data_IF_241374982234
#
_entry.id   IF_241374982234
#
_cell.length_a   1.000
_cell.length_b   1.000
_cell.length_c   1.000
_cell.angle_alpha   90.00
_cell.angle_beta   90.00
_cell.angle_gamma   90.00
#
_symmetry.space_group_name_H-M   'P 1'
#
loop_
_entity.id
_entity.type
_entity.pdbx_description
1 polymer ?
#
# COMPACT_ATOMS: atom_id res chain seq x y z
N UNK A 1 8.53 22.31 -5.50
CA UNK A 1 9.37 22.61 -4.75
C UNK A 1 10.38 23.55 -5.41
N UNK A 2 11.55 24.41 -4.50
CA UNK A 2 12.46 25.71 -5.33
C UNK A 2 13.76 24.46 -4.93
N UNK A 3 15.08 25.19 -5.56
CA UNK A 3 15.77 23.81 -5.89
C UNK A 3 16.31 23.82 -4.10
N UNK A 4 16.57 24.53 -2.91
CA UNK A 4 16.76 24.88 -1.73
C UNK A 4 15.98 23.92 -0.93
N UNK A 5 14.51 24.39 -1.13
CA UNK A 5 14.24 22.62 -0.83
C UNK A 5 13.96 21.15 -0.96
N UNK A 6 14.26 20.89 -2.70
CA UNK A 6 14.76 19.73 -2.88
C UNK A 6 16.10 19.51 -2.53
N UNK A 7 17.06 20.01 -2.25
CA UNK A 7 18.51 20.01 -1.40
C UNK A 7 17.83 19.08 -0.18
N UNK A 8 17.18 19.81 0.66
CA UNK A 8 16.95 19.49 2.16
C UNK A 8 16.08 18.51 2.08
N UNK A 9 15.22 18.35 0.76
CA UNK A 9 14.61 17.24 1.12
C UNK A 9 15.29 15.58 0.77
N UNK A 10 16.37 15.74 -0.09
CA UNK A 10 17.13 14.85 -0.22
C UNK A 10 18.28 14.85 0.92
N UNK A 11 18.21 15.30 1.20
CA UNK A 11 19.43 15.29 3.00
C UNK A 11 18.89 14.70 3.90
N UNK A 12 17.08 14.88 3.77
CA UNK A 12 15.93 14.07 5.02
C UNK A 12 15.79 12.89 4.62
N UNK A 13 16.01 12.48 3.30
CA UNK A 13 16.17 11.23 2.74
C UNK A 13 16.83 10.18 3.21
N UNK A 14 18.23 11.14 2.77
CA UNK A 14 19.69 10.33 3.66
C UNK A 14 19.50 9.82 4.79
N UNK A 15 19.45 11.02 5.58
CA UNK A 15 18.96 10.64 7.15
C UNK A 15 17.56 9.59 7.64
N UNK A 16 16.59 9.59 7.21
CA UNK A 16 16.01 8.58 6.66
C UNK A 16 16.93 7.08 6.85
N UNK A 17 17.69 7.22 5.47
CA UNK A 17 18.78 6.03 5.34
C UNK A 17 19.31 5.33 5.77
N UNK A 18 20.05 6.66 6.73
CA UNK A 18 20.69 6.63 7.91
C UNK A 18 20.42 6.02 9.10
N UNK A 19 19.15 5.91 9.10
CA UNK A 19 17.95 5.97 10.49
C UNK A 19 18.19 6.96 11.39
N UNK A 20 18.71 7.92 10.95
CA UNK A 20 18.51 9.34 11.40
C UNK A 20 16.99 10.21 11.76
N UNK A 21 16.05 9.43 12.21
CA UNK A 21 15.14 9.83 12.12
C UNK A 21 14.41 11.23 13.09
N UNK A 22 15.05 11.67 13.48
CA UNK A 22 15.01 12.52 14.40
C UNK A 22 15.58 14.28 13.26
N UNK A 23 16.77 13.54 13.17
CA UNK A 23 17.04 14.86 11.80
C UNK A 23 16.41 14.79 10.50
N UNK A 24 15.81 13.74 10.10
CA UNK A 24 15.01 13.79 9.10
C UNK A 24 13.72 14.21 9.37
N UNK A 25 13.15 14.38 10.59
CA UNK A 25 11.70 15.01 10.62
C UNK A 25 11.88 16.32 10.88
N UNK A 26 12.80 16.99 11.47
CA UNK A 26 13.44 18.31 11.18
C UNK A 26 13.23 19.11 10.26
N UNK A 27 14.08 18.56 9.33
CA UNK A 27 14.02 18.68 7.57
C UNK A 27 12.43 18.93 6.81
N UNK A 28 12.06 17.43 7.10
CA UNK A 28 10.65 18.05 6.65
C UNK A 28 9.47 18.60 7.33
N UNK A 29 9.81 18.86 8.22
CA UNK A 29 9.11 19.95 9.26
C UNK A 29 9.63 21.82 8.56
N UNK A 30 10.51 22.08 8.40
CA UNK A 30 11.26 22.71 7.80
C UNK A 30 10.64 22.93 6.27
N UNK A 31 10.48 21.96 5.13
CA UNK A 31 9.82 22.00 4.31
C UNK A 31 8.40 22.39 4.37
N UNK A 32 7.89 21.84 5.34
CA UNK A 32 6.28 22.01 5.33
C UNK A 32 5.94 23.30 5.89
N UNK A 33 6.63 23.80 6.52
CA UNK A 33 6.67 25.18 6.86
C UNK A 33 6.81 26.25 5.78
N UNK A 34 7.61 26.17 4.46
CA UNK A 34 7.76 27.10 3.87
C UNK A 34 6.95 26.56 2.68
N UNK A 35 6.63 25.11 2.50
CA UNK A 35 5.40 24.41 1.47
C UNK A 35 4.20 23.45 1.97
N UNK A 36 3.35 23.96 2.95
CA UNK A 36 2.77 23.32 3.64
C UNK A 36 2.01 22.01 2.42
N UNK A 37 1.73 22.32 1.91
CA UNK A 37 0.75 21.24 0.58
C UNK A 37 2.38 20.15 0.01
N UNK A 38 3.64 20.52 0.48
CA UNK A 38 4.06 19.22 0.11
C UNK A 38 4.55 17.71 -0.28
N UNK A 39 3.41 17.09 -1.39
CA UNK A 39 3.35 15.84 -0.78
C UNK A 39 4.69 14.88 -0.65
N UNK A 40 5.56 15.47 -1.58
CA UNK A 40 6.71 13.87 -0.71
C UNK A 40 6.90 14.65 0.71
N UNK A 41 7.09 14.66 1.22
CA UNK A 41 7.66 15.30 2.26
C UNK A 41 6.32 14.74 3.16
N UNK A 42 5.09 15.13 2.53
CA UNK A 42 3.85 14.73 4.01
C UNK A 42 3.97 13.25 3.55
N UNK A 43 4.07 12.29 2.37
CA UNK A 43 4.08 11.21 2.32
C UNK A 43 5.54 10.67 2.94
N UNK A 44 6.86 11.34 2.54
CA UNK A 44 7.86 10.57 3.61
C UNK A 44 7.50 10.77 5.04
N UNK A 45 7.03 12.06 6.08
CA UNK A 45 6.47 11.90 7.17
C UNK A 45 5.46 10.99 7.88
N UNK A 46 4.52 10.66 6.94
CA UNK A 46 3.46 9.79 6.95
C UNK A 46 4.30 8.07 7.12
N UNK A 47 5.29 7.69 6.25
CA UNK A 47 6.02 6.63 6.54
C UNK A 47 6.73 6.65 7.51
N UNK A 48 6.92 7.51 8.40
CA UNK A 48 7.88 7.80 9.61
C UNK A 48 6.92 7.43 10.69
N UNK A 49 5.64 8.23 10.81
CA UNK A 49 4.69 7.71 11.83
C UNK A 49 4.26 6.51 11.77
N UNK A 50 4.03 6.02 10.60
CA UNK A 50 3.83 4.68 10.53
C UNK A 50 4.77 3.60 11.05
N UNK A 51 5.62 3.49 10.42
CA UNK A 51 7.25 2.47 10.68
C UNK A 51 8.01 2.65 12.06
N UNK A 52 8.09 4.32 12.63
CA UNK A 52 9.12 4.57 13.86
C UNK A 52 8.47 4.79 14.41
N UNK A 53 6.74 5.44 14.48
CA UNK A 53 6.18 5.73 15.74
C UNK A 53 4.82 5.24 16.48
N UNK A 54 4.43 4.20 15.54
CA UNK A 54 3.42 3.28 15.20
C UNK A 54 1.99 4.53 15.37
N UNK A 55 2.11 5.31 14.93
CA UNK A 55 0.95 6.50 15.13
C UNK A 55 0.09 6.42 13.65
N UNK A 56 -0.51 5.27 13.48
CA UNK A 56 -1.61 5.41 12.36
C UNK A 56 -2.42 6.35 11.99
N UNK A 57 -2.43 7.56 13.30
CA UNK A 57 -4.02 8.37 12.95
C UNK A 57 -2.62 9.38 12.36
N UNK A 58 -1.50 9.67 12.38
CA UNK A 58 -0.86 10.57 12.01
C UNK A 58 -0.31 10.27 10.68
N UNK A 59 0.03 9.53 10.48
CA UNK A 59 0.49 8.71 8.77
C UNK A 59 -0.77 9.05 8.06
N UNK A 60 -1.86 8.20 8.33
CA UNK A 60 -3.29 8.40 7.77
C UNK A 60 -3.20 10.05 7.23
N UNK A 61 -3.30 10.82 8.31
CA UNK A 61 -3.40 12.48 8.01
C UNK A 61 -2.47 12.91 6.84
N UNK A 62 -1.21 12.28 6.78
CA UNK A 62 -0.03 12.94 6.64
C UNK A 62 -0.37 12.46 4.60
N UNK A 63 -0.64 11.04 4.43
CA UNK A 63 -0.95 10.09 3.28
C UNK A 63 -2.17 11.36 3.00
N UNK A 64 -3.28 10.83 3.71
CA UNK A 64 -3.92 11.78 3.06
C UNK A 64 -3.79 13.61 2.11
N UNK A 65 -3.06 14.40 3.10
CA UNK A 65 -2.43 15.23 3.09
C UNK A 65 -1.93 15.64 2.06
N UNK A 66 -1.09 14.84 1.35
CA UNK A 66 -0.24 14.59 0.05
C UNK A 66 -1.01 14.38 -0.96
N UNK A 67 -2.36 12.89 -1.02
CA UNK A 67 -3.05 12.81 -1.94
C UNK A 67 -4.04 14.30 -2.33
N UNK A 68 -4.48 14.87 -0.97
CA UNK A 68 -4.98 16.30 -1.91
C UNK A 68 -4.29 17.47 -2.05
N UNK A 69 -2.83 17.47 -1.88
CA UNK A 69 -2.21 18.26 -2.73
C UNK A 69 -1.67 18.10 -3.69
N UNK A 70 -1.62 17.03 -4.39
CA UNK A 70 -1.17 16.72 -5.46
C UNK A 70 -1.89 14.76 -5.90
N UNK A 71 -2.93 15.05 -6.47
CA UNK A 71 -3.74 13.56 -6.14
C UNK A 71 -3.31 12.78 -7.18
N UNK A 72 -1.84 12.93 -8.43
CA UNK A 72 -1.46 12.04 -9.01
C UNK A 72 -0.30 11.55 -8.51
N UNK A 73 0.05 12.09 -7.34
CA UNK A 73 1.00 11.40 -6.37
C UNK A 73 1.31 10.06 -5.87
N UNK A 74 1.73 9.29 -6.83
CA UNK A 74 1.38 7.67 -6.68
C UNK A 74 1.89 6.81 -5.33
N UNK A 75 2.95 7.77 -4.63
CA UNK A 75 4.23 7.40 -3.47
C UNK A 75 2.65 7.07 -2.35
N UNK A 76 1.81 8.44 -2.41
CA UNK A 76 0.90 8.52 -1.06
C UNK A 76 0.16 7.34 -1.51
N UNK A 77 -0.80 7.06 -2.18
CA UNK A 77 -1.28 5.97 -2.96
C UNK A 77 -0.79 4.29 -2.09
N UNK A 78 0.02 4.37 -2.64
CA UNK A 78 1.17 3.29 -2.54
C UNK A 78 1.04 2.77 -0.73
N UNK A 79 1.62 4.18 -0.15
CA UNK A 79 2.04 4.06 1.22
C UNK A 79 0.54 3.77 2.28
N UNK A 80 -0.27 4.53 1.75
CA UNK A 80 -1.64 4.70 2.44
C UNK A 80 -2.56 2.92 2.20
N UNK A 81 -2.43 2.34 0.76
CA UNK A 81 -2.79 0.84 0.86
C UNK A 81 -2.09 -0.06 2.19
N UNK A 82 -0.73 0.71 2.05
CA UNK A 82 0.01 -0.79 3.51
C UNK A 82 -0.76 -0.16 4.94
N UNK A 83 -0.80 1.06 4.71
CA UNK A 83 -1.06 1.45 6.00
C UNK A 83 -3.19 0.66 6.27
N UNK A 84 -3.98 0.86 5.64
CA UNK A 84 -5.18 0.58 5.05
C UNK A 84 -5.27 -1.62 5.19
N UNK A 85 -4.08 -2.04 4.38
CA UNK A 85 -3.82 -3.20 4.77
C UNK A 85 -3.83 -3.92 6.24
N UNK A 86 -2.80 -3.15 6.98
CA UNK A 86 -2.35 -3.44 8.13
C UNK A 86 -3.17 -3.46 9.19
N UNK A 87 -3.96 -2.48 8.87
CA UNK A 87 -5.34 -2.07 9.88
C UNK A 87 -6.26 -3.04 9.31
N UNK A 88 -6.40 -4.12 8.21
CA UNK A 88 -7.31 -4.69 7.83
C UNK A 88 -8.84 -3.71 7.58
N UNK A 89 -8.77 -2.75 7.07
CA UNK A 89 -9.67 -1.49 6.54
C UNK A 89 -10.15 -1.56 4.97
N UNK A 90 -10.24 -3.03 4.62
CA UNK A 90 -10.46 -3.59 3.57
C UNK A 90 -11.08 -2.70 2.42
N UNK A 91 -12.48 -2.28 2.92
CA UNK A 91 -13.72 -1.65 2.30
C UNK A 91 -12.31 -0.13 1.77
N UNK A 92 -11.98 -0.04 2.37
CA UNK A 92 -11.33 1.87 2.22
C UNK A 92 -10.21 1.81 1.88
N UNK A 93 -9.30 0.53 1.39
CA UNK A 93 -8.82 0.17 0.13
C UNK A 93 -8.73 -0.19 -0.81
N UNK A 94 -10.04 -0.69 -1.22
CA UNK A 94 -10.62 -0.73 -2.19
C UNK A 94 -10.62 0.55 -3.19
N UNK A 95 -11.90 1.03 -2.47
CA UNK A 95 -11.57 2.27 -2.83
C UNK A 95 -10.88 3.37 -3.01
N UNK A 96 -9.84 3.41 -2.75
CA UNK A 96 -8.46 3.81 -2.75
C UNK A 96 -7.67 3.26 -3.82
N UNK A 97 -7.77 2.06 -4.14
CA UNK A 97 -6.73 1.41 -5.05
C UNK A 97 -7.82 1.95 -6.60
N UNK A 98 -9.38 1.38 -6.36
CA UNK A 98 -9.98 2.47 -7.62
C UNK A 98 -9.86 3.77 -8.04
N UNK A 99 -8.92 4.50 -7.35
CA UNK A 99 -8.57 6.24 -7.15
C UNK A 99 -7.95 5.98 -8.06
N UNK A 100 -6.54 5.45 -7.22
CA UNK A 100 -5.20 5.00 -7.87
C UNK A 100 -5.04 4.48 -8.99
N UNK A 101 -5.72 3.43 -9.52
CA UNK A 101 -5.64 2.76 -11.33
C UNK A 101 -5.73 4.12 -12.35
N UNK A 102 -6.67 5.04 -11.40
CA UNK A 102 -6.97 6.31 -12.89
C UNK A 102 -5.65 6.50 -13.12
N UNK A 103 -4.72 6.79 -12.12
CA UNK A 103 -3.12 7.35 -12.10
C UNK A 103 -2.29 6.72 -12.95
N UNK A 104 -2.27 7.48 -13.89
CA UNK A 104 -1.04 6.75 -15.22
C UNK A 104 0.23 5.99 -14.48
N UNK A 105 0.58 6.88 -13.83
CA UNK A 105 1.89 6.67 -12.92
C UNK A 105 2.22 5.93 -11.93
N UNK A 106 1.08 5.15 -11.24
CA UNK A 106 0.85 4.24 -10.79
C UNK A 106 1.44 2.88 -11.30
N UNK A 107 1.95 1.78 -10.41
CA UNK A 107 2.31 0.27 -10.67
C UNK A 107 0.84 -0.39 -10.34
N UNK A 108 0.34 -0.51 -11.72
CA UNK A 108 -1.18 -1.14 -11.31
C UNK A 108 -1.03 -2.90 -11.17
N UNK A 109 -0.16 -3.04 -10.98
CA UNK A 109 0.44 -4.69 -10.40
C UNK A 109 0.33 -4.98 -9.47
N UNK A 110 1.14 -4.08 -8.91
CA UNK A 110 0.65 -4.04 -7.49
C UNK A 110 -0.66 -3.70 -7.03
N UNK A 111 -0.96 -2.48 -7.26
CA UNK A 111 -2.45 -2.08 -6.73
C UNK A 111 -3.06 -3.42 -7.13
N UNK A 112 -3.33 -4.29 -8.23
CA UNK A 112 -4.17 -5.71 -8.05
C UNK A 112 -3.25 -6.81 -7.27
N UNK A 113 -2.30 -6.75 -7.35
CA UNK A 113 -1.90 -7.34 -5.85
C UNK A 113 -2.22 -7.49 -4.66
N UNK A 114 -2.30 -6.10 -3.91
CA UNK A 114 -2.87 -5.57 -2.76
C UNK A 114 -4.44 -6.30 -3.01
N UNK A 115 -5.07 -5.37 -4.00
CA UNK A 115 -6.60 -6.26 -3.93
C UNK A 115 -7.06 -7.98 -3.90
N UNK A 116 -5.49 -8.59 -4.63
CA UNK A 116 -5.53 -10.09 -4.51
C UNK A 116 -5.32 -10.20 -3.12
N UNK A 117 -4.06 -10.06 -1.75
CA UNK A 117 -3.61 -9.77 -0.96
C UNK A 117 -5.22 -9.94 0.32
N UNK A 118 -5.73 -9.04 0.04
CA UNK A 118 -7.04 -8.30 1.01
C UNK A 118 -8.18 -9.12 0.88
N UNK A 119 -8.55 -9.91 -0.82
CA UNK A 119 -9.30 -10.84 -0.59
C UNK A 119 -9.12 -11.93 0.12
N UNK A 120 -7.61 -12.63 -0.50
CA UNK A 120 -7.24 -13.68 0.35
C UNK A 120 -7.38 -13.64 1.79
N UNK A 121 -7.04 -12.46 2.39
CA UNK A 121 -7.61 -12.32 4.03
C UNK A 121 -8.88 -12.47 4.27
N UNK A 122 -9.69 -11.85 3.78
CA UNK A 122 -11.40 -12.09 3.73
C UNK A 122 -11.47 -13.44 3.10
N UNK A 123 -10.99 -14.95 2.52
CA UNK A 123 -11.21 -15.92 2.61
C UNK A 123 -11.84 -15.80 1.12
N UNK A 124 -12.02 -14.61 0.09
CA UNK A 124 -12.65 -14.44 -1.06
C UNK A 124 -11.76 -15.15 -2.04
N UNK A 125 -11.75 -16.24 -1.84
CA UNK A 125 -10.57 -17.10 -2.92
C UNK A 125 -10.50 -16.01 -4.88
N UNK A 126 -11.99 -16.63 -4.98
CA UNK A 126 -12.12 -16.56 -6.47
C UNK A 126 -11.68 -15.28 -7.15
N UNK A 127 -12.31 -14.10 -5.57
CA UNK A 127 -11.97 -12.81 -6.33
C UNK A 127 -10.33 -12.37 -6.13
N UNK A 128 -10.26 -13.24 -5.23
CA UNK A 128 -8.57 -13.36 -5.04
C UNK A 128 -7.41 -13.70 -5.88
N UNK A 129 -8.13 -14.72 -7.02
CA UNK A 129 -7.26 -15.18 -7.86
C UNK A 129 -7.66 -14.46 -9.02
N UNK A 130 -8.92 -14.08 -9.43
CA UNK A 130 -8.89 -12.73 -10.71
C UNK A 130 -8.29 -11.50 -9.91
N UNK A 131 -7.89 -11.19 -8.86
CA UNK A 131 -6.90 -9.75 -9.00
C UNK A 131 -5.61 -10.18 -9.07
N UNK A 132 -4.77 -11.77 -8.74
CA UNK A 132 -4.06 -11.81 -8.67
C UNK A 132 -3.28 -12.54 -10.46
N UNK A 133 -4.04 -12.99 -11.16
CA UNK A 133 -4.31 -12.95 -12.48
C UNK A 133 -4.12 -11.45 -13.24
N UNK A 134 -5.22 -10.78 -12.59
CA UNK A 134 -4.90 -8.87 -13.36
C UNK A 134 -3.19 -8.48 -12.94
N UNK A 135 -2.86 -8.65 -11.60
CA UNK A 135 -1.39 -8.70 -11.37
C UNK A 135 -0.49 -8.92 -12.17
N UNK A 136 -0.47 -10.62 -12.48
CA UNK A 136 0.30 -11.05 -14.03
C UNK A 136 0.35 -10.39 -15.05
N UNK A 137 -1.15 -9.87 -15.61
CA UNK A 137 -1.29 -9.44 -16.74
C UNK A 137 -0.58 -7.80 -16.82
N UNK A 138 -0.89 -6.93 -15.91
CA UNK A 138 0.17 -5.80 -15.63
C UNK A 138 1.75 -5.78 -15.10
N UNK A 139 2.32 -6.40 -15.06
CA UNK A 139 3.52 -6.82 -14.09
C UNK A 139 4.29 -7.06 -15.67
N UNK A 140 5.79 -6.71 -15.44
CA UNK A 140 6.61 -6.76 -16.51
C UNK A 140 8.38 -7.91 -15.65
N UNK A 141 7.88 -7.98 -14.20
CA UNK A 141 8.62 -8.35 -14.05
C UNK A 141 8.87 -9.98 -13.25
N UNK A 142 9.53 -10.79 -14.06
CA UNK A 142 9.50 -12.22 -14.65
C UNK A 142 9.07 -12.91 -12.82
N UNK A 143 9.74 -12.45 -11.81
CA UNK A 143 10.09 -12.79 -10.08
C UNK A 143 9.00 -12.54 -9.80
N UNK A 144 8.24 -11.75 -9.78
CA UNK A 144 7.11 -10.80 -9.64
C UNK A 144 5.69 -11.60 -10.27
N UNK A 145 5.81 -12.18 -11.32
CA UNK A 145 4.53 -13.24 -11.92
C UNK A 145 5.07 -14.65 -11.72
N UNK A 146 5.88 -15.20 -11.52
CA UNK A 146 6.29 -15.98 -10.60
C UNK A 146 5.11 -16.60 -9.49
N UNK A 147 6.45 -15.36 -8.55
CA UNK A 147 5.54 -15.38 -7.14
C UNK A 147 3.57 -15.36 -7.26
N UNK A 148 3.38 -14.49 -7.98
CA UNK A 148 1.86 -14.16 -8.07
C UNK A 148 1.34 -15.74 -8.38
N UNK A 149 1.44 -16.44 -9.49
CA UNK A 149 1.63 -17.99 -9.61
C UNK A 149 1.17 -18.89 -8.55
N UNK A 150 2.42 -18.54 -7.61
CA UNK A 150 2.83 -19.62 -6.73
C UNK A 150 1.69 -19.30 -5.41
N UNK A 151 1.20 -17.75 -5.39
CA UNK A 151 0.22 -16.85 -4.60
C UNK A 151 -1.19 -18.01 -5.51
N UNK A 152 -1.46 -17.75 -6.51
CA UNK A 152 -2.64 -18.68 -7.04
C UNK A 152 -2.63 -19.79 -6.66
N UNK A 153 -1.59 -20.99 -6.68
CA UNK A 153 -1.64 -22.16 -6.61
C UNK A 153 -1.61 -22.32 -5.09
N UNK A 154 -1.27 -21.48 -4.57
CA UNK A 154 -1.43 -21.92 -2.66
C UNK A 154 -3.18 -21.71 -2.19
N UNK A 155 -3.62 -20.49 -3.08
CA UNK A 155 -4.63 -20.11 -2.76
C UNK A 155 -6.27 -21.20 -2.98
N UNK A 156 -5.99 -22.20 -3.96
CA UNK A 156 -6.44 -22.97 -4.66
C UNK A 156 -6.33 -24.27 -3.34
N UNK A 157 -5.25 -24.34 -3.22
CA UNK A 157 -5.32 -25.51 -2.19
C UNK A 157 -6.03 -24.84 -0.90
N UNK A 158 -6.02 -23.59 -0.44
CA UNK A 158 -6.90 -22.93 0.85
C UNK A 158 -8.41 -23.59 0.53
N UNK A 159 -8.90 -23.04 -0.63
CA UNK A 159 -10.14 -23.16 -1.43
C UNK A 159 -10.55 -24.81 -1.19
N UNK A 160 -9.38 -25.65 -1.78
CA UNK A 160 -9.79 -27.13 -1.59
C UNK A 160 -10.14 -27.87 0.06
N UNK A 161 -9.28 -27.20 1.09
CA UNK A 161 -9.59 -27.49 2.35
C UNK A 161 -10.65 -26.93 3.23
N UNK A 162 -11.41 -25.31 2.88
CA UNK A 162 -12.33 -24.74 2.99
C UNK A 162 -13.59 -25.58 2.39
N UNK A 163 -13.82 -26.22 1.30
CA UNK A 163 -14.87 -26.77 1.09
C UNK A 163 -14.63 -28.27 1.62
N UNK A 164 -13.80 -28.98 1.92
CA UNK A 164 -13.60 -30.48 2.74
C UNK A 164 -14.00 -29.83 3.96
N UNK A 165 -13.95 -29.06 4.59
CA UNK A 165 -14.00 -28.70 6.02
C UNK A 165 -16.19 -28.81 5.96
N UNK A 166 -16.38 -27.43 4.88
CA UNK A 166 -17.64 -27.24 4.63
C UNK A 166 -18.48 -28.53 4.83
N UNK A 167 -18.02 -29.26 3.61
CA UNK A 167 -18.73 -30.79 3.78
C UNK A 167 -19.09 -31.42 4.75
N UNK A 168 -17.87 -31.85 5.50
CA UNK A 168 -17.58 -32.75 6.90
C UNK A 168 -18.77 -31.72 7.81
N UNK A 169 -18.66 -30.23 7.90
CA UNK A 169 -19.65 -29.93 9.00
C UNK A 169 -21.20 -30.19 8.26
N UNK A 170 -21.08 -30.10 7.23
CA UNK A 170 -23.05 -30.54 6.70
C UNK A 170 -23.41 -32.23 6.87
N UNK A 171 -22.46 -32.77 6.90
CA UNK A 171 -22.71 -34.41 7.10
C UNK A 171 -23.32 -33.98 8.89
N UNK A 172 -22.70 -33.59 10.16
CA UNK A 172 -22.86 -33.43 11.39
C UNK A 172 -24.12 -32.84 11.45
N UNK A 173 -24.78 -32.19 10.49
CA UNK A 173 -25.87 -31.34 11.11
C UNK A 173 -26.97 -32.68 10.75
N UNK A 174 -27.06 -33.58 10.09
CA UNK A 174 -27.93 -34.75 9.55
C UNK A 174 -28.12 -35.83 10.86
#
# INVERSE_FOLDING_TARGET
MNSQLVEIYLDAENDVRNNNYTEAFKKYDSILFDEPGNAATHNSLGWIYKTQMDNYAKAENHYLAAIKSEPDYPYAYTNYCILLMDQERFAELEKLIQKALKIPTTDKAQLYYRLALANEMQLKFEEAISFYEKAILFSLNDEKIKSYREDIARIEEKKQIAKKQSNWLGKLKL
#
